data_IF_351216908362
#
_entry.id   IF_351216908362
#
_cell.length_a   1.000
_cell.length_b   1.000
_cell.length_c   1.000
_cell.angle_alpha   90.00
_cell.angle_beta   90.00
_cell.angle_gamma   90.00
#
_symmetry.space_group_name_H-M   'P 1'
#
loop_
_entity.id
_entity.type
_entity.pdbx_description
1 polymer ?
#
# COMPACT_ATOMS: atom_id res chain seq x y z
N UNK A 1 -22.15 -3.87 4.99
CA UNK A 1 -22.43 -2.78 5.45
C UNK A 1 -21.25 -2.09 4.97
N UNK A 2 -21.12 -0.89 4.44
CA UNK A 2 -20.77 0.01 4.14
C UNK A 2 -19.79 0.88 5.69
N UNK A 3 -19.49 0.90 6.21
CA UNK A 3 -18.65 1.85 6.42
C UNK A 3 -18.92 3.44 6.88
N UNK A 4 -18.89 4.32 8.10
CA UNK A 4 -19.33 5.96 7.97
C UNK A 4 -17.90 6.22 8.97
N UNK A 5 -17.36 7.41 8.22
CA UNK A 5 -15.77 7.92 9.23
C UNK A 5 -16.32 9.38 9.03
N UNK A 6 -16.00 9.73 10.14
CA UNK A 6 -16.29 11.34 10.50
C UNK A 6 -14.80 11.84 10.50
N UNK A 7 -14.91 12.98 9.33
CA UNK A 7 -13.46 13.62 9.54
C UNK A 7 -13.52 15.20 9.44
N UNK A 8 -13.25 15.63 10.23
CA UNK A 8 -13.70 17.11 10.91
C UNK A 8 -15.04 17.27 11.25
N UNK A 9 -15.72 18.16 10.49
CA UNK A 9 -17.50 18.27 10.77
C UNK A 9 -18.02 17.39 9.82
N UNK A 10 -17.71 16.51 8.56
CA UNK A 10 -18.22 15.93 7.57
C UNK A 10 -18.41 14.59 7.82
N UNK A 11 -19.12 13.71 7.75
CA UNK A 11 -19.86 12.54 7.87
C UNK A 11 -19.36 11.81 6.31
N UNK A 12 -18.24 10.75 6.05
CA UNK A 12 -18.60 10.24 4.77
C UNK A 12 -18.90 8.54 4.72
N UNK A 13 -19.66 8.17 3.93
CA UNK A 13 -19.62 6.66 3.80
C UNK A 13 -18.40 6.29 3.19
N UNK A 14 -18.48 5.21 3.34
CA UNK A 14 -16.89 4.05 2.86
C UNK A 14 -17.65 3.45 1.92
N UNK A 15 -17.03 3.62 0.58
CA UNK A 15 -17.54 2.62 -0.58
C UNK A 15 -16.29 2.05 -1.14
N UNK A 16 -16.79 0.50 -1.77
CA UNK A 16 -15.77 -0.15 -1.76
C UNK A 16 -15.52 0.72 -3.60
N UNK A 17 -14.07 0.14 -4.22
CA UNK A 17 -13.59 0.67 -5.55
C UNK A 17 -12.88 -0.40 -6.51
N UNK A 18 -13.26 -0.06 -7.37
CA UNK A 18 -13.03 -1.07 -8.18
C UNK A 18 -11.72 -1.32 -8.86
N UNK A 19 -11.12 -2.84 -8.96
CA UNK A 19 -9.49 -2.50 -9.34
C UNK A 19 -9.13 -1.64 -10.10
N UNK A 20 -9.72 -1.16 -11.19
CA UNK A 20 -9.72 -0.62 -12.72
C UNK A 20 -9.58 0.91 -12.20
N UNK A 21 -9.89 1.49 -11.24
CA UNK A 21 -9.87 2.91 -10.33
C UNK A 21 -8.90 2.83 -9.61
N UNK A 22 -9.12 2.05 -8.36
CA UNK A 22 -7.66 1.52 -7.61
C UNK A 22 -6.27 1.92 -8.49
N UNK A 23 -5.90 0.89 -9.76
CA UNK A 23 -4.70 1.10 -10.36
C UNK A 23 -4.69 2.41 -10.75
N UNK A 24 -6.01 3.04 -11.43
CA UNK A 24 -5.53 4.56 -11.87
C UNK A 24 -5.36 5.33 -10.60
N UNK A 25 -6.00 5.59 -9.37
CA UNK A 25 -5.56 6.06 -8.17
C UNK A 25 -3.84 5.93 -7.81
N UNK A 26 -3.75 4.76 -7.97
CA UNK A 26 -2.15 4.26 -7.27
C UNK A 26 -0.98 4.72 -8.17
N UNK A 27 -1.22 5.26 -9.41
CA UNK A 27 -0.68 5.33 -10.27
C UNK A 27 -0.23 7.54 -9.92
N UNK A 28 -0.62 7.81 -8.94
CA UNK A 28 -0.64 8.89 -8.53
C UNK A 28 1.05 9.67 -8.13
N UNK A 29 1.77 10.14 -9.03
CA UNK A 29 2.85 9.80 -8.43
C UNK A 29 3.43 10.62 -7.00
N UNK A 30 2.89 11.56 -6.23
CA UNK A 30 3.07 11.64 -4.95
C UNK A 30 2.99 10.36 -4.38
N UNK A 31 2.38 9.32 -4.42
CA UNK A 31 1.75 8.32 -3.84
C UNK A 31 2.79 7.51 -4.01
N UNK A 32 3.03 7.03 -5.09
CA UNK A 32 4.15 6.64 -5.99
C UNK A 32 5.32 6.02 -5.10
N UNK A 33 5.91 7.32 -4.61
CA UNK A 33 6.85 7.55 -4.43
C UNK A 33 6.84 7.02 -2.72
N UNK A 34 5.76 7.52 -1.87
CA UNK A 34 6.01 6.63 -0.68
C UNK A 34 5.28 5.35 -0.21
N UNK A 35 5.15 4.70 -1.89
CA UNK A 35 4.64 3.21 -1.80
C UNK A 35 5.92 2.44 -1.94
N UNK A 36 7.21 3.15 -2.62
CA UNK A 36 8.55 2.34 -2.88
C UNK A 36 9.49 3.18 -2.69
N UNK A 37 10.17 3.17 -1.92
CA UNK A 37 11.38 3.74 -1.10
C UNK A 37 12.21 3.29 -0.57
N UNK A 38 13.42 3.69 -0.50
CA UNK A 38 14.94 3.31 0.28
C UNK A 38 14.90 3.41 1.41
N UNK A 39 14.44 2.83 2.78
CA UNK A 39 14.59 3.23 4.09
C UNK A 39 16.21 2.82 4.79
N UNK A 40 16.81 2.09 3.87
CA UNK A 40 18.21 1.88 5.30
C UNK A 40 19.47 1.22 4.09
N UNK A 41 20.44 2.42 4.36
CA UNK A 41 21.67 1.28 3.53
C UNK A 41 23.07 1.42 4.39
N UNK A 42 23.61 0.03 3.96
CA UNK A 42 25.21 -0.28 4.08
C UNK A 42 25.93 -0.59 3.13
N UNK A 43 26.94 0.48 3.53
CA UNK A 43 27.75 1.19 2.76
C UNK A 43 29.31 -0.04 2.14
N UNK A 44 29.18 -0.98 3.38
CA UNK A 44 30.46 -2.11 3.30
C UNK A 44 30.91 -1.74 5.03
N UNK A 45 30.67 -0.89 5.59
CA UNK A 45 31.25 -0.37 7.01
C UNK A 45 30.20 0.55 7.98
N UNK A 46 29.23 0.92 7.85
CA UNK A 46 28.35 1.38 8.61
C UNK A 46 26.63 1.83 7.71
N UNK A 47 25.74 1.28 8.31
CA UNK A 47 24.65 1.47 8.10
C UNK A 47 23.75 2.98 8.86
N UNK A 48 22.94 3.15 7.41
CA UNK A 48 22.72 4.76 7.98
C UNK A 48 21.20 4.51 7.59
N UNK A 49 19.81 4.79 8.33
CA UNK A 49 18.90 5.32 7.90
C UNK A 49 18.69 6.29 7.35
N UNK A 50 17.96 6.35 6.11
CA UNK A 50 17.15 7.22 4.89
C UNK A 50 15.76 7.69 4.62
N UNK A 51 15.42 6.78 5.62
CA UNK A 51 13.70 7.44 6.31
C UNK A 51 14.05 7.90 7.42
N UNK A 52 12.93 8.62 7.56
CA UNK A 52 12.77 9.57 9.17
C UNK A 52 12.06 8.12 9.97
N UNK A 53 12.75 7.59 11.13
CA UNK A 53 12.42 6.47 11.81
C UNK A 53 12.27 7.03 13.18
N UNK A 54 11.52 6.28 14.20
CA UNK A 54 11.61 6.30 15.64
C UNK A 54 12.63 5.82 16.22
N UNK A 55 13.09 6.34 17.21
CA UNK A 55 14.15 6.03 17.93
C UNK A 55 14.24 4.44 18.25
N UNK A 56 13.01 3.71 18.40
CA UNK A 56 13.57 2.47 18.29
C UNK A 56 13.59 1.79 16.76
N UNK A 57 14.48 2.53 15.61
CA UNK A 57 14.36 1.97 14.13
C UNK A 57 12.81 1.68 13.43
N UNK A 58 11.79 2.05 13.76
CA UNK A 58 10.37 1.76 13.15
C UNK A 58 9.91 2.77 12.38
N UNK A 59 9.65 2.36 10.92
CA UNK A 59 9.26 3.75 9.85
C UNK A 59 7.53 3.70 9.97
N UNK A 60 7.44 4.80 9.87
CA UNK A 60 5.77 5.25 9.67
C UNK A 60 5.37 4.69 8.14
N UNK A 61 4.03 3.80 8.56
CA UNK A 61 3.46 3.60 6.92
C UNK A 61 2.39 4.63 6.97
N UNK A 62 2.61 5.69 6.34
CA UNK A 62 1.74 6.57 5.94
C UNK A 62 0.47 5.84 5.37
N UNK A 63 -0.85 6.80 6.02
CA UNK A 63 -1.96 7.10 5.09
C UNK A 63 -2.13 8.06 4.31
N UNK A 64 -2.91 7.86 3.00
CA UNK A 64 -3.27 8.76 2.25
C UNK A 64 -4.61 8.61 1.43
N UNK A 65 -4.37 10.66 1.42
CA UNK A 65 -6.01 10.88 0.75
C UNK A 65 -5.69 11.26 -0.34
N UNK A 66 -6.00 10.29 -1.31
CA UNK A 66 -5.85 11.33 -2.83
C UNK A 66 -7.55 11.21 -3.50
N UNK A 67 -7.26 12.58 -4.26
CA UNK A 67 -8.42 13.11 -4.80
C UNK A 67 -8.10 12.82 -6.00
N UNK A 68 -9.39 12.30 -7.03
CA UNK A 68 -9.30 11.58 -8.24
C UNK A 68 -10.42 11.68 -8.58
N UNK A 69 -10.67 12.79 -9.88
CA UNK A 69 -11.71 13.17 -10.43
C UNK A 69 -11.71 12.79 -12.34
N UNK A 70 -11.93 11.34 -12.70
CA UNK A 70 -11.89 10.92 -14.07
C UNK A 70 -12.10 11.54 -14.75
N UNK A 71 -11.40 11.07 -16.08
CA UNK A 71 -11.92 12.06 -17.39
C UNK A 71 -11.69 10.78 -17.76
N UNK A 72 -12.96 10.95 -18.77
CA UNK A 72 -12.57 9.30 -20.12
C UNK A 72 -11.58 9.73 -21.17
N UNK A 73 -10.78 9.12 -21.29
CA UNK A 73 -10.10 9.37 -22.21
C UNK A 73 -11.09 8.29 -24.01
N UNK A 74 -10.14 8.88 -24.99
CA UNK A 74 -11.22 7.90 -26.21
C UNK A 74 -10.86 6.51 -26.43
N UNK A 75 -9.81 5.97 -25.43
CA UNK A 75 -9.63 4.35 -25.31
C UNK A 75 -9.91 3.60 -24.65
N UNK A 76 -10.83 4.16 -23.50
CA UNK A 76 -11.31 3.85 -22.13
C UNK A 76 -10.58 3.58 -20.88
N UNK A 77 -9.66 4.31 -21.25
CA UNK A 77 -8.64 4.00 -20.22
C UNK A 77 -9.04 5.89 -19.60
N UNK A 78 -8.90 5.32 -17.37
CA UNK A 78 -9.46 6.29 -16.90
C UNK A 78 -8.29 7.34 -16.95
N UNK A 79 -8.26 8.67 -17.48
CA UNK A 79 -7.70 9.64 -17.12
C UNK A 79 -7.77 10.35 -15.95
N UNK A 80 -6.62 11.39 -15.11
CA UNK A 80 -7.11 12.04 -14.16
C UNK A 80 -7.57 13.49 -14.73
N UNK A 81 -8.65 14.32 -14.74
CA UNK A 81 -8.90 15.68 -14.42
C UNK A 81 -8.39 16.25 -14.01
N UNK A 82 -7.31 16.97 -14.03
CA UNK A 82 -6.55 17.54 -13.14
C UNK A 82 -7.65 19.16 -12.41
N UNK A 83 -7.93 20.10 -13.27
CA UNK A 83 -8.89 20.75 -12.68
C UNK A 83 -9.79 20.56 -11.85
N UNK A 84 -10.43 19.55 -12.18
CA UNK A 84 -11.66 19.17 -11.41
C UNK A 84 -11.26 18.18 -9.88
N UNK A 85 -9.59 17.55 -9.86
CA UNK A 85 -9.45 16.84 -8.86
C UNK A 85 -8.61 18.27 -8.00
N UNK A 86 -8.09 19.02 -8.48
CA UNK A 86 -8.13 19.92 -7.55
C UNK A 86 -9.22 20.70 -7.26
N UNK A 87 -10.32 21.00 -7.85
CA UNK A 87 -11.33 21.67 -6.90
C UNK A 87 -12.20 20.51 -6.27
N UNK A 88 -12.28 19.52 -6.83
CA UNK A 88 -12.99 18.87 -5.24
C UNK A 88 -11.75 18.23 -3.65
N UNK A 89 -10.37 18.59 -4.33
CA UNK A 89 -9.50 18.60 -3.56
C UNK A 89 -9.49 19.65 -2.23
N UNK A 90 -10.01 20.90 -2.50
CA UNK A 90 -10.13 22.25 -2.23
C UNK A 90 -11.29 21.64 -1.55
N UNK A 91 -12.94 21.76 -1.95
CA UNK A 91 -13.95 21.40 -1.46
C UNK A 91 -13.94 20.92 -0.29
N UNK A 92 -13.05 19.50 -0.53
CA UNK A 92 -13.30 18.41 0.86
C UNK A 92 -12.43 19.36 2.01
N UNK A 93 -11.24 19.86 1.82
CA UNK A 93 -10.53 20.36 3.01
C UNK A 93 -11.52 20.98 3.77
N UNK A 94 -12.15 22.62 2.45
CA UNK A 94 -12.91 23.41 3.41
C UNK A 94 -14.18 22.70 4.12
N UNK A 95 -14.98 21.70 3.46
CA UNK A 95 -15.98 21.74 4.05
C UNK A 95 -15.62 20.64 5.40
N UNK A 96 -14.37 19.71 5.68
CA UNK A 96 -14.03 18.99 6.63
C UNK A 96 -13.80 20.42 7.87
N UNK A 97 -13.50 21.52 7.84
CA UNK A 97 -12.95 22.66 8.82
C UNK A 97 -11.23 22.64 8.86
N UNK A 98 -10.72 22.09 7.71
CA UNK A 98 -9.58 21.64 8.12
C UNK A 98 -9.11 22.72 7.29
N UNK A 99 -7.59 23.67 7.42
CA UNK A 99 -6.59 24.66 7.22
C UNK A 99 -6.29 24.23 5.63
N UNK A 100 -5.68 22.42 5.77
CA UNK A 100 -4.85 21.79 4.46
C UNK A 100 -5.04 20.62 4.96
N UNK A 101 -4.32 19.81 3.75
CA UNK A 101 -4.43 18.36 3.49
C UNK A 101 -4.10 17.62 4.89
N UNK A 102 -2.82 18.19 5.66
CA UNK A 102 -2.54 17.86 6.60
C UNK A 102 -2.67 17.55 7.48
N UNK A 103 -3.65 18.39 8.20
CA UNK A 103 -4.74 18.58 9.02
C UNK A 103 -6.01 17.21 8.68
N UNK A 104 -6.22 17.43 7.59
CA UNK A 104 -7.56 16.50 7.02
C UNK A 104 -6.68 15.11 7.39
N UNK A 105 -5.72 14.83 7.24
CA UNK A 105 -4.80 13.27 7.16
C UNK A 105 -4.02 13.10 8.72
N UNK A 106 -3.97 13.90 9.51
CA UNK A 106 -3.68 13.74 10.74
C UNK A 106 -5.00 13.57 11.40
N UNK A 107 -6.13 14.29 11.50
CA UNK A 107 -7.52 13.50 11.74
C UNK A 107 -7.81 12.14 11.20
N UNK A 108 -7.46 12.09 9.96
CA UNK A 108 -7.81 10.29 9.74
C UNK A 108 -6.81 9.12 9.96
N UNK A 109 -5.95 9.87 10.31
CA UNK A 109 -4.72 9.29 11.12
C UNK A 109 -5.19 9.03 13.01
N UNK A 110 -5.78 9.67 13.36
CA UNK A 110 -6.25 9.59 14.26
C UNK A 110 -7.55 8.39 14.62
N UNK A 111 -8.19 8.33 13.47
CA UNK A 111 -9.33 7.22 13.16
C UNK A 111 -8.47 6.02 13.10
N UNK A 112 -8.06 5.80 11.72
CA UNK A 112 -7.69 4.71 11.64
C UNK A 112 -6.11 4.14 12.23
N UNK A 113 -5.29 5.14 13.14
CA UNK A 113 -4.24 4.87 13.35
C UNK A 113 -2.98 5.20 12.50
N UNK A 114 -1.86 5.64 12.73
CA UNK A 114 -0.30 5.59 11.82
C UNK A 114 0.26 4.55 12.15
N UNK A 115 -0.05 3.38 11.32
CA UNK A 115 1.20 2.41 11.30
C UNK A 115 2.59 2.32 11.46
N UNK A 116 3.28 1.66 12.08
CA UNK A 116 5.00 1.42 12.25
C UNK A 116 5.58 -0.05 11.98
N UNK A 117 6.07 0.11 11.60
CA UNK A 117 6.96 -1.20 11.66
C UNK A 117 8.86 -1.18 11.99
N UNK A 118 9.04 -2.03 12.51
CA UNK A 118 10.57 -2.25 12.39
C UNK A 118 10.82 -2.87 11.21
N UNK A 119 12.36 -2.30 10.48
CA UNK A 119 12.90 -2.64 9.82
C UNK A 119 13.36 -4.33 10.26
N UNK A 120 13.62 -5.47 9.08
CA UNK A 120 14.02 -6.61 9.38
C UNK A 120 15.25 -6.49 9.13
N UNK A 121 15.99 -6.55 9.65
CA UNK A 121 17.53 -5.73 9.04
C UNK A 121 18.20 -6.75 9.04
N UNK A 122 18.21 -7.57 10.14
CA UNK A 122 18.74 -9.07 10.34
C UNK A 122 18.80 -9.95 9.40
N UNK A 123 17.33 -10.21 8.82
CA UNK A 123 17.33 -11.02 7.94
C UNK A 123 17.91 -10.77 6.62
N UNK A 124 18.81 -9.05 6.55
CA UNK A 124 19.63 -8.82 5.50
C UNK A 124 21.23 -9.01 6.07
N UNK A 125 21.13 -8.86 7.27
CA UNK A 125 22.62 -9.09 8.15
C UNK A 125 23.53 -9.96 7.30
N UNK A 126 23.36 -11.26 6.66
CA UNK A 126 24.65 -12.20 6.17
C UNK A 126 25.35 -11.39 4.91
N UNK A 127 24.37 -10.73 4.18
CA UNK A 127 25.12 -9.35 2.98
C UNK A 127 26.31 -8.90 3.32
N UNK A 128 26.00 -8.19 4.62
CA UNK A 128 27.27 -7.20 5.16
C UNK A 128 28.27 -7.69 4.71
N UNK A 129 29.04 -9.05 4.98
CA UNK A 129 30.70 -9.26 4.63
C UNK A 129 30.82 -9.10 3.08
N UNK A 130 29.78 -9.35 2.12
CA UNK A 130 30.15 -9.47 0.72
C UNK A 130 29.54 -8.45 -0.08
N UNK A 131 29.27 -7.37 -0.04
CA UNK A 131 28.00 -6.39 -0.41
C UNK A 131 27.62 -4.83 -0.10
N UNK A 132 28.11 -3.57 -0.31
CA UNK A 132 26.51 -2.80 -0.11
C UNK A 132 25.43 -2.92 -1.08
N UNK A 133 24.70 -2.15 0.10
CA UNK A 133 22.95 -2.50 -0.52
C UNK A 133 22.33 -1.91 0.62
N UNK A 134 21.15 -1.70 -0.30
CA UNK A 134 20.03 -0.47 0.23
C UNK A 134 19.08 -1.20 0.75
N UNK A 135 18.15 -1.44 1.75
CA UNK A 135 17.14 -1.87 1.94
C UNK A 135 15.67 -0.93 1.76
N UNK A 136 14.92 -1.30 0.73
CA UNK A 136 13.92 -0.93 0.24
C UNK A 136 12.52 -1.53 0.93
N UNK A 137 11.52 -0.45 0.86
CA UNK A 137 9.84 -1.31 0.78
C UNK A 137 9.13 -0.91 0.07
N UNK A 138 8.41 -2.14 -0.08
CA UNK A 138 6.86 -1.96 -1.18
C UNK A 138 5.88 -1.93 -0.15
N UNK A 139 4.86 -0.45 -0.37
CA UNK A 139 3.61 -1.00 0.18
C UNK A 139 2.49 -1.32 -0.77
N UNK A 140 1.79 -2.51 0.09
CA UNK A 140 0.38 -1.82 -0.95
C UNK A 140 -0.87 -1.74 0.10
N UNK A 141 -1.87 -0.88 -0.38
CA UNK A 141 -2.95 -0.33 0.05
C UNK A 141 -3.92 -0.99 -0.54
N UNK A 142 -4.96 -0.64 0.82
CA UNK A 142 -6.29 -1.26 0.73
C UNK A 142 -7.00 0.51 0.60
N UNK A 143 -7.36 0.84 -1.11
CA UNK A 143 -8.21 1.43 -1.09
C UNK A 143 -9.70 1.75 -0.95
N UNK A 144 -10.24 2.91 -0.72
CA UNK A 144 -11.98 2.88 -0.56
C UNK A 144 -12.39 4.30 -1.27
N UNK A 145 -13.39 4.61 -1.34
CA UNK A 145 -14.01 5.84 -1.54
C UNK A 145 -14.62 6.58 -0.41
N UNK A 146 -14.59 7.55 -0.05
CA UNK A 146 -15.30 8.43 0.47
C UNK A 146 -16.05 9.04 0.06
N UNK A 147 -17.27 9.17 0.18
CA UNK A 147 -18.33 10.18 -0.77
C UNK A 147 -19.06 10.43 0.80
N UNK A 148 -19.40 11.78 0.24
CA UNK A 148 -20.65 12.58 1.02
C UNK A 148 -21.43 13.18 0.05
N UNK A 149 -23.12 12.75 0.14
CA UNK A 149 -23.66 12.71 -1.45
C UNK A 149 -24.23 14.78 -1.20
N UNK A 150 -24.29 14.69 0.27
CA UNK A 150 -25.34 15.82 0.48
C UNK A 150 -24.40 17.05 0.08
N UNK A 151 -22.79 17.44 0.16
CA UNK A 151 -21.82 17.77 -0.36
C UNK A 151 -21.00 18.04 -1.64
N UNK A 152 -21.47 16.68 -1.85
CA UNK A 152 -21.08 16.21 -3.20
C UNK A 152 -19.31 16.47 -3.04
N UNK A 153 -19.00 15.48 -2.14
CA UNK A 153 -17.62 15.30 -1.46
C UNK A 153 -16.98 14.24 -1.96
N UNK A 154 -15.97 13.79 -2.72
CA UNK A 154 -15.01 12.50 -2.99
C UNK A 154 -13.72 12.10 -2.44
N UNK A 155 -13.34 11.52 -2.04
CA UNK A 155 -11.13 10.96 -2.05
C UNK A 155 -11.61 9.65 -1.46
N UNK A 156 -10.08 8.98 -2.23
CA UNK A 156 -10.40 7.79 -1.95
C UNK A 156 -8.97 7.80 -1.06
N UNK A 157 -9.19 7.20 0.10
CA UNK A 157 -8.78 7.10 1.24
C UNK A 157 -7.87 5.32 1.48
N UNK A 158 -6.70 5.47 1.24
CA UNK A 158 -5.64 4.77 0.91
C UNK A 158 -4.69 4.32 2.38
N UNK A 159 -5.30 2.98 2.92
CA UNK A 159 -5.06 2.48 3.86
C UNK A 159 -3.31 1.31 3.93
N UNK A 160 -2.21 1.72 4.16
CA UNK A 160 -1.26 0.39 4.27
C UNK A 160 -2.18 -0.84 4.38
N UNK A 161 -1.88 -1.78 3.31
CA UNK A 161 -2.13 -2.80 3.89
C UNK A 161 -0.93 -3.99 4.25
N UNK A 162 0.01 -4.08 3.72
CA UNK A 162 1.44 -4.91 3.43
C UNK A 162 2.33 -4.37 3.55
N UNK A 163 3.25 -4.47 3.91
CA UNK A 163 4.73 -3.87 3.65
C UNK A 163 5.82 -5.27 2.92
N UNK A 164 6.67 -5.34 2.11
CA UNK A 164 7.54 -5.91 1.91
C UNK A 164 8.62 -5.19 2.23
N UNK A 165 9.72 -6.27 2.58
CA UNK A 165 11.03 -5.20 2.27
C UNK A 165 12.30 -6.48 1.18
N UNK A 166 12.80 -5.46 0.71
CA UNK A 166 13.91 -6.40 -0.19
C UNK A 166 15.28 -5.44 -0.12
N UNK A 167 16.47 -6.32 -0.11
CA UNK A 167 17.66 -5.67 -0.64
C UNK A 167 17.97 -5.34 -1.95
N UNK A 168 18.29 -3.81 -2.68
CA UNK A 168 18.68 -4.28 -3.62
C UNK A 168 20.42 -4.00 -3.27
N UNK A 169 21.28 -5.04 -3.89
CA UNK A 169 22.72 -4.93 -3.87
C UNK A 169 23.36 -3.37 -4.88
N UNK A 170 24.23 -2.79 -4.31
CA UNK A 170 24.46 -1.64 -4.71
C UNK A 170 26.00 -1.57 -5.26
N UNK A 171 26.88 -2.58 -4.44
CA UNK A 171 28.25 -3.19 -5.03
C UNK A 171 28.50 -4.37 -4.63
N UNK A 172 29.24 -5.19 -4.68
CA UNK A 172 30.04 -6.32 -4.48
C UNK A 172 31.56 -6.12 -4.42
N UNK A 173 31.77 -6.33 -2.78
CA UNK A 173 32.93 -6.28 -2.60
C UNK A 173 34.10 -7.38 -2.53
N UNK A 174 33.41 -9.05 -2.11
CA UNK A 174 33.99 -9.76 -2.67
C UNK A 174 32.87 -10.96 -2.75
N UNK A 175 33.25 -11.25 -4.32
CA UNK A 175 32.28 -12.19 -4.95
C UNK A 175 32.26 -13.69 -4.42
N UNK A 176 33.57 -14.39 -3.91
CA UNK A 176 33.73 -15.40 -3.22
C UNK A 176 32.90 -16.00 -1.75
N UNK A 177 33.23 -14.46 -1.36
CA UNK A 177 32.17 -14.56 0.48
C UNK A 177 30.32 -14.64 -0.28
N UNK A 178 30.37 -13.69 -1.23
CA UNK A 178 29.01 -13.37 -1.66
C UNK A 178 28.35 -15.22 -1.97
N UNK A 179 28.88 -15.27 -3.10
CA UNK A 179 28.41 -17.48 -3.37
C UNK A 179 28.39 -17.36 -2.39
N UNK A 180 29.71 -18.07 -1.64
CA UNK A 180 29.28 -18.63 -0.02
C UNK A 180 28.19 -18.45 0.62
N UNK A 181 27.95 -17.31 0.95
CA UNK A 181 26.59 -16.66 1.54
C UNK A 181 25.31 -17.43 0.85
N UNK A 182 24.92 -17.36 -0.55
CA UNK A 182 24.30 -17.48 -0.92
C UNK A 182 23.98 -19.57 -1.73
N UNK A 183 25.15 -20.00 -1.32
CA UNK A 183 25.19 -21.36 -1.12
C UNK A 183 24.59 -21.89 -0.24
N UNK A 184 25.23 -21.35 1.34
CA UNK A 184 24.51 -21.68 2.62
C UNK A 184 23.21 -21.51 2.80
N UNK A 185 22.54 -20.02 2.27
CA UNK A 185 21.11 -20.32 2.64
C UNK A 185 20.56 -18.81 1.10
N UNK A 186 20.16 -19.75 -0.22
CA UNK A 186 19.68 -19.46 -1.46
C UNK A 186 18.76 -18.10 -1.21
N UNK A 187 18.07 -18.63 -0.22
CA UNK A 187 16.63 -17.83 -0.21
C UNK A 187 16.98 -16.09 -0.24
N UNK A 188 18.12 -16.01 0.00
CA UNK A 188 18.51 -14.52 0.21
C UNK A 188 18.50 -13.76 -1.02
N UNK A 189 18.76 -14.32 -1.91
CA UNK A 189 18.77 -13.65 -3.29
C UNK A 189 17.61 -13.12 -4.10
N UNK A 190 15.85 -14.13 -3.43
CA UNK A 190 14.94 -13.65 -3.74
C UNK A 190 13.79 -13.16 -2.72
N UNK A 191 14.57 -13.05 -1.61
CA UNK A 191 14.21 -12.75 0.42
C UNK A 191 13.66 -11.68 0.21
N UNK A 192 12.13 -11.65 0.75
CA UNK A 192 11.38 -10.74 0.36
C UNK A 192 10.22 -10.60 1.54
N UNK A 193 10.91 -9.93 2.81
CA UNK A 193 10.46 -10.52 4.69
C UNK A 193 8.69 -9.84 4.09
N UNK A 194 7.98 -10.19 4.69
CA UNK A 194 6.26 -9.45 3.96
C UNK A 194 5.50 -9.65 5.35
N UNK A 195 4.83 -8.85 5.90
CA UNK A 195 4.33 -8.37 6.92
C UNK A 195 3.06 -7.73 6.72
N UNK A 196 1.30 -8.22 7.02
CA UNK A 196 0.29 -7.70 7.10
C UNK A 196 0.77 -6.54 8.40
N UNK A 197 -0.34 -5.33 8.19
CA UNK A 197 -0.13 -4.14 8.74
C UNK A 197 -1.30 -4.57 9.45
N UNK A 198 -1.19 -4.56 11.31
CA UNK A 198 -1.77 -4.63 11.65
C UNK A 198 -3.54 -3.26 11.66
N UNK A 199 -4.82 -4.10 11.83
CA UNK A 199 -5.78 -2.98 11.59
C UNK A 199 -5.88 -2.67 13.65
N UNK A 200 -5.22 -1.34 14.13
CA UNK A 200 -5.12 -1.10 15.67
C UNK A 200 -6.51 -0.30 15.72
N UNK A 201 -7.42 -0.11 15.48
CA UNK A 201 -9.28 0.48 15.25
C UNK A 201 -10.14 -0.72 14.34
N UNK A 202 -11.87 -0.40 14.86
CA UNK A 202 -12.16 -0.90 14.16
C UNK A 202 -12.88 -0.04 13.20
N UNK A 203 -12.72 1.37 13.04
CA UNK A 203 -12.63 1.98 11.73
C UNK A 203 -11.70 1.39 10.82
N UNK A 204 -10.45 1.10 10.68
CA UNK A 204 -9.36 0.98 10.47
C UNK A 204 -10.19 -0.77 9.71
N UNK A 205 -9.83 -1.36 10.81
CA UNK A 205 -10.60 -3.20 10.01
C UNK A 205 -11.71 -2.97 9.15
N UNK A 206 -12.86 -1.59 9.62
CA UNK A 206 -14.05 -2.18 8.74
C UNK A 206 -13.78 -1.17 7.31
N UNK A 207 -13.04 -0.22 6.94
CA UNK A 207 -12.68 0.06 5.94
C UNK A 207 -11.36 -0.76 5.00
N UNK A 208 -10.82 -1.40 5.85
CA UNK A 208 -10.09 -2.55 4.81
C UNK A 208 -10.73 -3.73 4.60
N UNK A 209 -11.75 -4.00 5.53
CA UNK A 209 -12.95 -5.44 5.06
C UNK A 209 -13.91 -4.60 3.83
N UNK A 210 -13.76 -3.47 3.54
CA UNK A 210 -14.86 -3.43 2.74
C UNK A 210 -13.73 -3.35 1.58
N UNK A 211 -12.71 -2.45 1.16
CA UNK A 211 -11.90 -2.59 0.22
C UNK A 211 -11.50 -4.43 0.10
N UNK A 212 -11.28 -5.49 0.46
CA UNK A 212 -10.66 -6.41 0.73
C UNK A 212 -12.03 -7.45 0.18
N UNK A 213 -13.37 -6.89 0.64
CA UNK A 213 -14.83 -7.73 -0.22
C UNK A 213 -14.63 -7.24 -1.34
N UNK A 214 -14.36 -6.05 -1.77
CA UNK A 214 -14.21 -5.59 -3.32
C UNK A 214 -13.51 -6.76 -4.11
N UNK A 215 -12.43 -6.87 -3.63
CA UNK A 215 -10.83 -7.56 -4.65
C UNK A 215 -11.16 -8.95 -4.28
N UNK A 216 -11.99 -9.73 -3.34
CA UNK A 216 -12.68 -10.62 -3.21
C UNK A 216 -13.33 -11.29 -4.01
N UNK A 217 -14.05 -10.52 -4.59
CA UNK A 217 -15.44 -10.58 -5.19
C UNK A 217 -15.24 -10.38 -6.60
N UNK A 218 -14.23 -9.41 -7.01
CA UNK A 218 -13.71 -9.28 -8.00
C UNK A 218 -12.56 -10.65 -8.57
N UNK A 219 -11.72 -10.93 -7.88
CA UNK A 219 -11.07 -12.06 -8.38
C UNK A 219 -11.93 -13.18 -8.01
N UNK A 220 -13.08 -13.74 -7.77
CA UNK A 220 -13.70 -14.74 -7.99
C UNK A 220 -14.77 -14.79 -9.41
N UNK A 221 -15.22 -13.63 -9.71
CA UNK A 221 -15.61 -13.25 -10.58
C UNK A 221 -14.67 -13.65 -12.00
N UNK A 222 -13.81 -12.62 -12.21
CA UNK A 222 -12.39 -13.01 -13.09
C UNK A 222 -11.93 -14.87 -13.19
N UNK A 223 -12.03 -15.52 -11.96
CA UNK A 223 -11.35 -16.82 -12.12
C UNK A 223 -12.68 -17.61 -12.82
N UNK A 224 -13.42 -17.41 -12.48
CA UNK A 224 -14.88 -17.71 -13.15
C UNK A 224 -15.17 -17.31 -14.72
N UNK A 225 -14.99 -16.81 -15.00
CA UNK A 225 -14.65 -16.46 -16.85
C UNK A 225 -13.28 -16.61 -17.24
N UNK A 226 -12.38 -16.95 -16.44
CA UNK A 226 -11.13 -17.74 -17.34
C UNK A 226 -11.61 -18.75 -18.37
N UNK A 227 -10.80 -18.65 -19.40
CA UNK A 227 -10.97 -19.74 -20.72
C UNK A 227 -10.07 -21.14 -19.99
N UNK A 228 -10.70 -21.77 -20.88
CA UNK A 228 -9.78 -23.56 -20.73
C UNK A 228 -8.17 -23.07 -21.42
N UNK A 229 -7.05 -24.31 -21.02
CA UNK A 229 -6.26 -24.07 -22.48
C UNK A 229 -5.39 -23.88 -21.03
N UNK A 230 -4.03 -24.02 -22.09
CA UNK A 230 -2.54 -23.35 -21.27
C UNK A 230 -2.53 -21.99 -20.39
N UNK A 231 -3.32 -20.64 -21.25
CA UNK A 231 -3.02 -19.37 -20.89
C UNK A 231 -4.48 -19.64 -20.00
N UNK A 232 -5.31 -20.17 -19.61
CA UNK A 232 -6.15 -19.84 -19.13
C UNK A 232 -6.09 -20.52 -17.18
N UNK A 233 -4.90 -22.17 -17.36
CA UNK A 233 -4.65 -22.83 -16.52
C UNK A 233 -3.29 -21.67 -15.76
N UNK A 234 -2.64 -21.19 -16.31
CA UNK A 234 -1.49 -19.97 -15.18
C UNK A 234 -2.38 -19.10 -14.84
N UNK A 235 -3.35 -18.46 -15.97
CA UNK A 235 -3.84 -17.62 -15.24
C UNK A 235 -5.14 -17.49 -13.77
N UNK A 236 -5.50 -19.05 -14.14
CA UNK A 236 -6.27 -19.34 -12.65
C UNK A 236 -5.08 -19.87 -11.85
N UNK A 237 -4.62 -20.22 -11.92
CA UNK A 237 -3.19 -20.70 -11.09
C UNK A 237 -2.73 -19.09 -10.19
N UNK A 238 -2.56 -18.55 -11.07
CA UNK A 238 -2.19 -17.34 -10.35
C UNK A 238 -3.44 -16.31 -9.65
N UNK A 239 -4.71 -16.60 -10.41
CA UNK A 239 -5.38 -15.66 -9.42
C UNK A 239 -6.32 -16.27 -8.14
N UNK A 240 -5.87 -17.52 -8.12
CA UNK A 240 -6.04 -18.56 -6.89
C UNK A 240 -4.97 -18.81 -5.67
N UNK A 241 -3.99 -18.19 -6.28
CA UNK A 241 -2.60 -17.76 -5.36
C UNK A 241 -3.15 -16.04 -4.46
N UNK A 242 -3.37 -15.25 -5.34
CA UNK A 242 -3.75 -13.94 -5.40
C UNK A 242 -4.97 -13.93 -4.34
N UNK A 243 -5.70 -14.78 -4.50
CA UNK A 243 -7.35 -15.38 -3.57
C UNK A 243 -6.64 -15.83 -2.12
N UNK A 244 -6.02 -16.46 -2.18
CA UNK A 244 -5.51 -17.29 -0.95
C UNK A 244 -4.58 -16.18 -0.04
N UNK A 245 -3.68 -15.03 -0.92
CA UNK A 245 -3.46 -14.18 0.39
C UNK A 245 -4.79 -13.23 0.29
N UNK A 246 -5.21 -13.03 -0.13
CA UNK A 246 -6.71 -11.92 0.03
C UNK A 246 -7.30 -12.61 1.39
N UNK A 247 -7.38 -13.89 1.11
CA UNK A 247 -7.61 -14.81 2.30
C UNK A 247 -7.19 -14.65 3.89
N UNK A 248 -5.98 -14.87 3.43
CA UNK A 248 -4.95 -14.52 4.83
C UNK A 248 -4.72 -13.09 5.31
N UNK A 249 -5.05 -12.36 4.19
CA UNK A 249 -5.14 -10.84 4.93
C UNK A 249 -6.36 -10.42 5.68
N UNK A 250 -7.36 -10.98 5.29
CA UNK A 250 -9.21 -11.12 5.62
C UNK A 250 -8.91 -11.54 7.35
N UNK A 251 -8.15 -12.97 7.51
CA UNK A 251 -7.93 -13.32 8.90
C UNK A 251 -6.99 -12.76 9.52
N UNK A 252 -6.25 -11.86 9.08
CA UNK A 252 -4.70 -11.59 9.69
C UNK A 252 -5.87 -9.70 10.20
N UNK A 253 -6.98 -9.39 9.72
CA UNK A 253 -7.35 -8.34 10.37
C UNK A 253 -8.20 -8.12 11.63
N UNK A 254 -7.92 -9.60 12.25
CA UNK A 254 -9.05 -10.05 13.51
C UNK A 254 -10.19 -10.53 13.35
N UNK A 255 -11.30 -10.80 14.50
CA UNK A 255 -12.81 -10.34 14.56
C UNK A 255 -12.66 -9.07 15.34
#
# INVERSE_FOLDING_TARGET
MAGRLKIGAVEFEVHPVPEMTVTAVMRDPLFAKEADRDLWSWNGTEGRMLAQATDKGAIPLPNALIFFVSKASSNGVLNRNEAATRNMASRFITATGADDINQVLAGVSRLVNLPHKTLPLESFAPLQEATSYVVRHHLDFSVVLLRNRTEDLAGYLCLPNRVLFHSEIRAIHDQDALDRIFEADPRLRTMQPTFFVPSRSDANRGVRRTALAQRISESRQALAALPQGPGGDVARKNLSAKLRVFQAEWDALGK
#
